data_IF_036195033498
#
_entry.id   IF_036195033498
#
_cell.length_a   1.000
_cell.length_b   1.000
_cell.length_c   1.000
_cell.angle_alpha   90.00
_cell.angle_beta   90.00
_cell.angle_gamma   90.00
#
_symmetry.space_group_name_H-M   'P 1'
#
loop_
_entity.id
_entity.type
_entity.pdbx_description
1 polymer ?
#
# COMPACT_ATOMS: atom_id res chain seq x y z
N UNK A 1 -1.74 -10.39 -4.31
CA UNK A 1 -0.47 -9.37 -4.65
C UNK A 1 -0.48 -8.85 -5.74
N UNK A 2 -0.17 -8.89 -6.53
CA UNK A 2 0.18 -8.24 -7.55
C UNK A 2 -0.87 -7.31 -8.17
N UNK A 3 -2.00 -7.22 -8.20
CA UNK A 3 -3.01 -5.86 -7.98
C UNK A 3 -3.22 -4.90 -7.09
N UNK A 4 -2.87 -5.56 -6.09
CA UNK A 4 -2.23 -4.70 -5.26
C UNK A 4 -1.40 -3.65 -4.80
N UNK A 5 0.20 -4.42 -5.76
CA UNK A 5 1.20 -4.26 -5.81
C UNK A 5 1.05 -2.27 -6.89
N UNK A 6 0.67 -3.12 -7.60
CA UNK A 6 -0.19 -2.43 -9.25
C UNK A 6 -1.14 -0.73 -9.22
N UNK A 7 -2.02 -1.62 -8.42
CA UNK A 7 -2.80 -0.38 -7.50
C UNK A 7 -2.05 0.75 -6.50
N UNK A 8 -1.61 0.67 -5.68
CA UNK A 8 -0.51 1.29 -5.06
C UNK A 8 0.17 1.96 -5.98
N UNK A 9 1.28 1.33 -6.86
CA UNK A 9 1.92 2.04 -7.82
C UNK A 9 1.44 3.36 -8.36
N UNK A 10 -0.11 3.16 -8.75
CA UNK A 10 -0.64 4.16 -9.48
C UNK A 10 -1.41 5.24 -8.57
N UNK A 11 -1.82 4.93 -7.52
CA UNK A 11 -2.02 5.95 -6.00
C UNK A 11 -1.01 6.55 -5.95
N UNK A 12 0.45 6.21 -5.85
CA UNK A 12 1.92 7.19 -5.30
C UNK A 12 2.32 7.60 -6.50
N UNK A 13 1.83 7.48 -7.93
CA UNK A 13 2.00 8.25 -9.37
C UNK A 13 1.32 9.08 -9.37
N UNK A 14 0.00 8.88 -9.08
CA UNK A 14 -0.78 9.94 -9.22
C UNK A 14 -0.81 11.15 -8.24
N UNK A 15 -0.15 12.46 -8.16
CA UNK A 15 -0.60 13.55 -7.97
C UNK A 15 -1.58 13.96 -7.42
N UNK A 16 -2.95 13.55 -7.87
CA UNK A 16 -4.12 14.18 -7.83
C UNK A 16 -4.42 13.09 -6.06
N UNK A 17 -3.69 11.87 -6.26
CA UNK A 17 -4.10 10.81 -5.15
C UNK A 17 -3.06 11.06 -3.91
N UNK A 18 -2.63 9.79 -3.45
CA UNK A 18 -1.30 9.66 -2.91
C UNK A 18 -0.12 10.07 -3.11
N UNK A 19 0.22 10.21 -3.83
CA UNK A 19 1.70 11.15 -5.10
C UNK A 19 1.85 12.05 -4.30
N UNK A 20 0.43 12.97 -4.20
CA UNK A 20 0.78 14.73 -4.23
C UNK A 20 0.18 14.87 -2.23
N UNK A 21 -0.08 13.25 -1.55
CA UNK A 21 -0.31 13.76 -0.27
C UNK A 21 1.45 13.05 0.54
N UNK A 22 1.66 12.47 0.03
CA UNK A 22 3.01 11.73 0.68
C UNK A 22 4.40 12.63 0.04
N UNK A 23 5.65 12.98 1.23
CA UNK A 23 6.34 13.49 0.92
C UNK A 23 7.33 12.54 0.35
N UNK A 24 8.42 13.08 -0.41
CA UNK A 24 9.59 12.21 -1.27
C UNK A 24 10.04 11.23 -0.77
N UNK A 25 10.30 10.71 0.73
CA UNK A 25 10.74 9.76 1.73
C UNK A 25 9.48 8.80 1.64
N UNK A 26 8.60 9.43 2.17
CA UNK A 26 7.34 8.22 2.66
C UNK A 26 7.43 7.76 0.91
N UNK A 27 7.20 8.24 -0.26
CA UNK A 27 6.74 7.31 -1.56
C UNK A 27 7.84 6.65 -2.01
N UNK A 28 9.34 7.19 -1.79
CA UNK A 28 10.20 6.42 -2.47
C UNK A 28 10.14 4.98 -1.36
N UNK A 29 9.57 4.67 0.12
CA UNK A 29 9.87 3.59 0.70
C UNK A 29 8.32 2.62 0.07
N UNK A 30 7.22 3.22 -0.31
CA UNK A 30 6.12 2.55 -0.67
C UNK A 30 6.57 2.01 -2.44
N UNK A 31 7.19 2.74 -3.44
CA UNK A 31 7.80 2.25 -4.24
C UNK A 31 8.64 1.18 -4.16
N UNK A 32 9.44 1.50 -3.32
CA UNK A 32 10.97 -0.01 -3.10
C UNK A 32 10.28 -0.95 -2.60
N UNK A 33 9.25 -1.23 -1.51
CA UNK A 33 8.33 -2.02 -1.41
C UNK A 33 7.35 -2.85 -2.34
N UNK A 34 6.74 -1.58 -3.26
CA UNK A 34 6.22 -2.29 -4.31
C UNK A 34 7.07 -3.09 -5.13
N UNK A 35 7.93 -2.33 -5.77
CA UNK A 35 8.66 -3.13 -6.40
C UNK A 35 9.69 -4.34 -6.01
N UNK A 36 9.91 -4.32 -4.52
CA UNK A 36 10.52 -5.76 -4.15
C UNK A 36 9.60 -6.54 -4.05
N UNK A 37 7.66 -6.32 -4.30
CA UNK A 37 6.74 -7.15 -4.05
C UNK A 37 6.89 -7.64 -5.19
N UNK A 38 6.78 -6.75 -6.46
CA UNK A 38 7.07 -7.61 -8.28
C UNK A 38 8.19 -8.10 -8.74
N UNK A 39 9.05 -8.20 -8.25
CA UNK A 39 10.20 -8.49 -8.33
C UNK A 39 10.34 -10.07 -7.76
N UNK A 40 9.64 -9.86 -6.13
CA UNK A 40 9.31 -11.22 -6.12
C UNK A 40 8.10 -12.15 -6.83
N UNK A 41 7.11 -11.10 -7.25
CA UNK A 41 6.17 -11.76 -8.17
C UNK A 41 6.65 -12.76 -9.66
N UNK A 42 7.79 -11.86 -9.65
CA UNK A 42 8.22 -12.30 -11.15
C UNK A 42 9.45 -13.60 -11.24
N UNK A 43 9.94 -14.04 -10.04
CA UNK A 43 10.97 -15.08 -9.53
C UNK A 43 9.87 -15.89 -9.03
N UNK A 44 8.53 -15.42 -8.50
CA UNK A 44 7.59 -16.90 -7.33
C UNK A 44 6.61 -16.67 -8.55
N UNK A 45 6.76 -17.06 -9.80
CA UNK A 45 5.21 -17.00 -10.73
C UNK A 45 4.22 -18.23 -10.23
N UNK A 46 4.59 -19.42 -9.32
CA UNK A 46 3.78 -20.07 -9.09
C UNK A 46 3.88 -20.33 -7.64
N UNK A 47 3.96 -19.23 -6.88
CA UNK A 47 3.68 -18.90 -5.38
C UNK A 47 2.23 -19.27 -5.25
N UNK A 48 2.45 -20.19 -4.14
CA UNK A 48 1.08 -20.65 -2.91
C UNK A 48 0.09 -19.66 -2.64
N UNK A 49 -1.07 -19.44 -2.90
CA UNK A 49 -2.11 -18.50 -2.10
C UNK A 49 -1.42 -18.43 -0.51
N UNK A 50 -0.60 -18.97 0.29
CA UNK A 50 -0.19 -18.64 1.40
C UNK A 50 1.15 -17.71 1.54
N UNK A 51 1.79 -18.26 0.03
CA UNK A 51 3.21 -17.09 0.27
C UNK A 51 2.74 -16.20 -0.44
N UNK A 52 1.83 -15.81 -1.13
CA UNK A 52 1.22 -14.50 -1.76
C UNK A 52 0.57 -13.75 -0.74
N UNK A 53 -0.23 -14.50 0.36
CA UNK A 53 -0.68 -13.39 1.55
C UNK A 53 0.13 -13.56 2.10
N UNK A 54 1.33 -14.07 2.26
CA UNK A 54 2.32 -13.85 3.73
C UNK A 54 3.12 -12.42 3.13
N UNK A 55 3.52 -12.49 1.70
CA UNK A 55 4.28 -11.38 0.57
C UNK A 55 3.52 -10.01 0.73
N UNK A 56 1.61 -10.43 0.52
CA UNK A 56 0.91 -9.59 0.63
C UNK A 56 1.02 -8.61 1.93
N UNK A 57 1.22 -9.16 3.03
CA UNK A 57 0.84 -8.68 4.35
C UNK A 57 2.34 -8.04 5.06
N UNK A 58 3.70 -8.54 4.01
CA UNK A 58 4.61 -7.94 3.96
C UNK A 58 4.36 -6.83 3.89
N UNK A 59 4.22 -6.74 2.52
CA UNK A 59 4.04 -5.34 1.85
C UNK A 59 3.29 -3.95 2.63
N UNK A 60 1.90 -4.54 3.35
CA UNK A 60 0.94 -4.28 3.93
C UNK A 60 1.67 -3.42 5.43
N UNK A 61 1.87 -4.21 5.96
CA UNK A 61 2.96 -3.73 6.82
C UNK A 61 4.37 -2.59 6.99
N UNK A 62 4.70 -2.32 5.51
CA UNK A 62 5.56 -1.24 5.60
C UNK A 62 4.94 -0.35 5.19
N UNK A 63 3.49 -0.25 4.52
CA UNK A 63 2.83 0.72 3.77
C UNK A 63 1.90 1.48 5.13
N UNK A 64 1.30 0.52 5.43
CA UNK A 64 0.35 1.32 6.72
C UNK A 64 0.51 1.99 8.07
N UNK A 65 1.98 2.09 8.27
CA UNK A 65 2.66 3.05 8.76
C UNK A 65 2.41 4.11 8.26
N UNK A 66 2.92 4.28 7.12
CA UNK A 66 3.26 5.98 6.40
C UNK A 66 1.53 6.30 6.12
N UNK A 67 0.55 5.45 5.52
CA UNK A 67 -0.81 6.11 5.09
C UNK A 67 -1.59 6.36 6.22
N UNK A 68 -1.07 5.53 8.07
CA UNK A 68 -1.55 6.24 9.15
C UNK A 68 -0.83 7.52 9.64
N UNK A 69 0.09 7.68 9.58
CA UNK A 69 0.76 8.85 9.63
C UNK A 69 0.07 9.85 8.61
N UNK A 70 0.12 9.72 7.18
CA UNK A 70 -0.82 10.24 6.31
C UNK A 70 -2.07 11.02 6.77
N UNK A 71 -3.00 9.99 7.03
CA UNK A 71 -4.35 10.10 7.48
C UNK A 71 -4.49 11.20 8.70
N UNK A 72 -3.40 10.59 10.27
CA UNK A 72 -2.90 11.47 10.98
C UNK A 72 -3.07 13.37 10.73
N UNK A 73 -2.16 13.14 9.87
CA UNK A 73 -1.64 14.90 9.51
C UNK A 73 -2.69 15.62 8.99
N UNK A 74 -3.63 14.66 7.93
CA UNK A 74 -4.45 15.65 7.00
C UNK A 74 -5.65 15.37 7.78
N UNK A 75 -6.14 15.18 9.28
CA UNK A 75 -7.23 14.95 9.39
C UNK A 75 -8.09 13.97 9.25
N UNK A 76 -9.10 13.32 10.07
CA UNK A 76 -9.96 12.48 9.15
C UNK A 76 -10.64 12.73 7.88
N UNK A 77 -10.29 11.82 6.88
CA UNK A 77 -11.13 11.81 5.35
C UNK A 77 -12.32 11.79 5.46
N UNK A 78 -12.65 12.83 4.33
CA UNK A 78 -14.24 13.27 3.84
C UNK A 78 -14.71 11.89 3.92
N UNK A 79 -16.00 11.90 4.53
CA UNK A 79 -16.61 10.52 4.75
C UNK A 79 -17.02 9.72 2.96
N UNK A 80 -16.23 8.28 2.68
CA UNK A 80 -16.17 8.40 1.64
C UNK A 80 -14.73 7.78 1.09
N UNK A 81 -13.65 8.38 1.42
CA UNK A 81 -12.22 7.88 1.35
C UNK A 81 -11.46 7.28 1.91
N UNK A 82 -12.30 6.26 2.81
CA UNK A 82 -11.14 5.68 3.54
C UNK A 82 -11.47 4.08 2.91
N UNK A 83 -9.94 3.42 2.54
CA UNK A 83 -10.25 1.78 2.44
C UNK A 83 -10.62 1.69 3.80
N UNK A 84 -11.59 1.02 3.33
CA UNK A 84 -12.95 0.43 4.78
C UNK A 84 -11.74 -0.56 5.82
N UNK A 85 -11.30 -0.05 6.49
CA UNK A 85 -10.94 -0.47 7.96
C UNK A 85 -12.42 -0.63 8.65
N UNK A 86 -12.54 -2.09 8.44
CA UNK A 86 -13.46 -2.88 9.09
C UNK A 86 -13.17 -3.11 10.39
N UNK A 87 -13.48 -1.64 11.50
CA UNK A 87 -13.79 -1.63 12.61
C UNK A 87 -14.68 -2.77 13.08
N UNK A 88 -14.55 -4.12 12.94
CA UNK A 88 -15.49 -4.59 13.23
C UNK A 88 -15.17 -4.80 14.66
N UNK A 89 -16.69 -4.06 14.97
CA UNK A 89 -17.09 -4.60 16.39
C UNK A 89 -17.35 -5.77 16.81
N UNK A 90 -17.15 -5.83 18.12
CA UNK A 90 -17.73 -6.56 18.98
C UNK A 90 -16.72 -6.93 20.23
#
# INVERSE_FOLDING_TARGET
LEGYAYSLKNQIGDKEKLGGKLDESDKKEIESAIDEAISWLDSNKGASVEELQERKKNLESKIQPIISKLYKDQGPPPPGAAPTEEKDEL
#
